data_IF_278540605492
#
_entry.id   IF_278540605492
#
_cell.length_a   1.000
_cell.length_b   1.000
_cell.length_c   1.000
_cell.angle_alpha   90.00
_cell.angle_beta   90.00
_cell.angle_gamma   90.00
#
_symmetry.space_group_name_H-M   'P 1'
#
loop_
_entity.id
_entity.type
_entity.pdbx_description
1 polymer ?
#
# COMPACT_ATOMS: atom_id res chain seq x y z
N UNK A 1 9.23 -10.18 -23.23
CA UNK A 1 10.55 -9.74 -22.58
C UNK A 1 10.36 -9.92 -21.12
N UNK A 2 11.23 -10.08 -20.31
CA UNK A 2 10.56 -10.36 -19.26
C UNK A 2 11.49 -9.78 -18.04
N UNK A 3 10.40 -8.36 -17.43
CA UNK A 3 11.00 -7.48 -16.45
C UNK A 3 11.86 -8.29 -15.08
N UNK A 4 13.09 -6.90 -14.81
CA UNK A 4 13.44 -7.34 -13.51
C UNK A 4 13.34 -6.51 -12.49
N UNK A 5 12.98 -6.93 -10.98
CA UNK A 5 12.95 -6.42 -10.06
C UNK A 5 14.30 -7.22 -8.85
N UNK A 6 14.83 -5.46 -8.78
CA UNK A 6 15.75 -6.25 -7.09
C UNK A 6 14.93 -5.30 -6.13
N UNK A 7 16.02 -6.17 -5.12
CA UNK A 7 15.72 -5.54 -3.53
C UNK A 7 15.69 -4.14 -3.48
N UNK A 8 16.68 -3.01 -4.13
CA UNK A 8 16.05 -2.18 -4.65
C UNK A 8 15.00 -1.36 -4.97
N UNK A 9 14.61 -2.13 -5.88
CA UNK A 9 13.62 -1.62 -6.31
C UNK A 9 11.86 -2.02 -5.39
N UNK A 10 11.75 -3.25 -4.95
CA UNK A 10 11.13 -3.62 -3.55
C UNK A 10 11.20 -2.48 -2.75
N UNK A 11 12.01 -1.81 -1.86
CA UNK A 11 12.33 -0.34 -1.08
C UNK A 11 11.88 0.60 -1.79
N UNK A 12 12.08 0.86 -2.82
CA UNK A 12 11.52 1.98 -3.34
C UNK A 12 9.95 2.24 -3.59
N UNK A 13 9.71 0.74 -4.04
CA UNK A 13 7.95 0.92 -4.07
C UNK A 13 7.49 0.87 -2.66
N UNK A 14 7.90 0.53 -1.93
CA UNK A 14 7.79 0.28 -0.01
C UNK A 14 7.56 1.73 0.09
N UNK A 15 8.75 2.44 -0.05
CA UNK A 15 8.66 4.18 0.00
C UNK A 15 7.24 4.81 -0.77
N UNK A 16 7.71 4.60 -1.52
CA UNK A 16 6.29 5.15 -3.04
C UNK A 16 5.20 4.56 -2.22
N UNK A 17 4.60 3.56 -1.62
CA UNK A 17 3.12 3.46 -1.12
C UNK A 17 2.81 3.99 -0.17
N UNK A 18 4.26 4.52 1.20
CA UNK A 18 4.36 5.03 2.59
C UNK A 18 4.25 6.25 1.90
N UNK A 19 3.97 6.54 0.84
CA UNK A 19 4.00 8.72 0.67
C UNK A 19 3.47 9.01 -0.15
N UNK A 20 2.04 7.67 -1.01
CA UNK A 20 0.72 8.21 -1.49
C UNK A 20 -0.56 7.53 -0.81
N UNK A 21 -0.31 6.30 0.19
CA UNK A 21 -0.97 5.89 0.95
C UNK A 21 -2.07 6.82 2.22
N UNK A 22 -3.33 7.28 1.83
CA UNK A 22 -4.21 7.66 2.74
C UNK A 22 -3.64 7.86 4.55
N UNK A 23 -3.83 8.49 5.34
CA UNK A 23 -4.45 7.92 6.81
C UNK A 23 -5.50 7.75 6.96
N UNK A 24 -6.71 7.04 6.06
CA UNK A 24 -8.08 6.33 6.04
C UNK A 24 -7.34 5.28 5.68
N UNK A 25 -8.66 4.27 5.80
CA UNK A 25 -8.31 3.11 5.20
C UNK A 25 -9.17 3.25 3.90
N UNK A 26 -8.28 2.85 2.63
CA UNK A 26 -8.71 2.49 0.90
C UNK A 26 -8.16 1.80 0.15
N UNK A 27 -8.63 1.58 -0.85
CA UNK A 27 -7.84 0.95 -2.01
C UNK A 27 -7.21 1.96 -2.81
N UNK A 28 -5.65 1.77 -3.05
CA UNK A 28 -5.14 2.51 -3.87
C UNK A 28 -4.20 2.05 -5.05
N UNK A 29 -3.91 2.48 -5.97
CA UNK A 29 -3.49 2.05 -7.36
C UNK A 29 -1.97 2.89 -7.59
N UNK A 30 -0.89 1.97 -7.36
CA UNK A 30 0.51 2.89 -7.45
C UNK A 30 1.26 2.55 -8.48
N UNK A 31 1.70 3.51 -9.55
CA UNK A 31 2.60 3.38 -10.51
C UNK A 31 4.01 3.19 -10.53
N UNK A 32 4.86 2.31 -10.03
CA UNK A 32 6.14 3.07 -10.48
C UNK A 32 6.88 2.11 -11.52
N UNK A 33 7.33 2.61 -12.12
CA UNK A 33 8.80 2.42 -13.76
C UNK A 33 10.05 2.10 -13.04
N UNK A 34 10.35 0.97 -13.33
CA UNK A 34 11.77 0.54 -12.95
C UNK A 34 12.29 0.50 -14.66
N UNK A 35 12.12 1.34 -15.24
CA UNK A 35 12.95 1.00 -17.02
C UNK A 35 12.78 -0.24 -17.67
N UNK A 36 12.33 -1.54 -17.34
CA UNK A 36 11.76 -2.57 -17.95
C UNK A 36 10.38 -2.14 -18.48
N UNK A 37 9.14 -2.04 -17.19
CA UNK A 37 8.03 -2.23 -17.86
C UNK A 37 7.50 -0.87 -16.34
N UNK A 38 6.31 -0.37 -16.43
CA UNK A 38 5.27 0.03 -15.77
C UNK A 38 4.50 -0.90 -14.82
N UNK A 39 5.13 -1.21 -13.16
CA UNK A 39 4.38 -1.57 -12.62
C UNK A 39 3.31 -1.32 -11.57
N UNK A 40 2.28 -1.38 -11.78
CA UNK A 40 0.89 -1.12 -11.06
C UNK A 40 0.59 -2.09 -9.93
N UNK A 41 0.37 -1.34 -9.07
CA UNK A 41 0.54 -2.62 -8.30
C UNK A 41 -1.34 -2.07 -7.26
N UNK A 42 -1.82 -2.75 -7.19
CA UNK A 42 -2.92 -2.58 -6.03
C UNK A 42 -3.18 -2.56 -4.81
N UNK A 43 -3.12 -1.80 -3.82
CA UNK A 43 -2.74 -2.03 -2.45
C UNK A 43 -4.39 -1.90 -1.57
N UNK A 44 -4.47 -2.58 -0.64
CA UNK A 44 -5.70 -2.21 0.34
C UNK A 44 -4.87 -1.50 1.88
N UNK A 45 -5.03 -0.60 2.14
CA UNK A 45 -4.60 -0.34 3.07
C UNK A 45 -5.74 0.13 4.48
N UNK A 46 -5.79 -0.82 5.72
CA UNK A 46 -6.29 -1.02 6.66
C UNK A 46 -5.54 -0.24 8.09
N UNK A 47 -6.37 0.68 8.40
CA UNK A 47 -6.20 1.70 9.96
C UNK A 47 -7.08 1.07 10.82
N UNK A 48 -7.05 -0.28 11.57
CA UNK A 48 -7.60 -0.30 13.05
C UNK A 48 -7.51 0.92 13.85
N UNK A 49 -8.64 1.25 14.30
CA UNK A 49 -8.72 2.81 15.13
C UNK A 49 -8.63 1.41 16.67
N UNK A 50 -8.30 2.10 17.66
CA UNK A 50 -8.83 1.97 19.17
C UNK A 50 -9.58 3.24 19.39
N UNK A 51 -10.64 3.18 20.47
CA UNK A 51 -11.23 4.26 21.01
C UNK A 51 -10.36 4.25 22.40
N UNK A 52 -10.02 5.42 22.66
CA UNK A 52 -8.88 4.82 24.12
C UNK A 52 -10.11 6.06 24.90
N UNK A 53 -11.06 6.11 24.90
CA UNK A 53 -12.58 6.93 26.11
C UNK A 53 -13.19 5.98 26.21
N UNK A 54 -12.79 5.26 26.95
CA UNK A 54 -13.97 4.02 27.42
C UNK A 54 -14.78 4.59 28.60
N UNK A 55 -15.75 5.68 28.57
CA UNK A 55 -16.40 6.46 29.15
C UNK A 55 -17.60 6.72 28.94
N UNK A 56 -19.17 6.68 29.10
CA UNK A 56 -20.15 7.17 29.34
C UNK A 56 -19.96 9.10 29.49
N UNK A 57 -20.07 9.69 28.49
CA UNK A 57 -20.48 11.01 29.28
C UNK A 57 -21.21 11.69 27.80
N UNK A 58 -22.28 12.43 29.02
CA UNK A 58 -23.45 13.03 29.04
C UNK A 58 -22.63 14.57 29.13
N UNK A 59 -23.02 15.25 27.90
CA UNK A 59 -22.46 16.70 28.20
C UNK A 59 -21.52 17.41 27.63
N UNK A 60 -20.03 16.75 26.95
CA UNK A 60 -18.85 17.30 26.42
C UNK A 60 -18.77 16.87 24.87
N UNK A 61 -18.95 17.80 24.47
CA UNK A 61 -18.34 18.07 22.83
C UNK A 61 -16.79 18.11 22.65
N UNK A 62 -16.18 17.04 22.84
CA UNK A 62 -15.07 16.64 22.35
C UNK A 62 -14.71 16.15 20.94
N UNK A 63 -14.00 16.34 20.42
CA UNK A 63 -13.83 15.30 19.08
C UNK A 63 -13.23 14.07 19.15
N UNK A 64 -13.42 12.98 18.75
CA UNK A 64 -12.58 11.88 19.45
C UNK A 64 -11.47 11.48 18.99
N UNK A 65 -10.67 11.61 19.87
CA UNK A 65 -9.27 11.24 19.97
C UNK A 65 -9.02 9.55 19.51
N UNK A 66 -9.17 9.35 18.26
CA UNK A 66 -8.72 8.14 17.58
C UNK A 66 -7.19 7.58 17.89
N UNK A 67 -6.85 6.36 17.96
CA UNK A 67 -5.58 6.47 17.98
C UNK A 67 -5.49 4.81 17.12
N UNK A 68 -4.09 5.51 16.08
CA UNK A 68 -4.27 4.27 15.24
C UNK A 68 -3.78 3.03 16.13
N UNK A 69 -4.22 1.79 16.30
CA UNK A 69 -3.78 0.73 16.80
C UNK A 69 -3.39 -0.36 15.99
N UNK A 70 -3.68 -0.72 14.35
CA UNK A 70 -3.34 -1.53 13.84
C UNK A 70 -2.74 -0.74 12.33
N UNK A 71 -2.42 -1.33 11.57
CA UNK A 71 -1.97 -0.98 9.94
C UNK A 71 -1.37 -1.98 9.56
N UNK A 72 -2.57 -2.70 8.42
CA UNK A 72 -2.25 -3.59 7.49
C UNK A 72 -1.77 -2.65 6.38
N UNK A 73 -1.36 -3.94 5.39
CA UNK A 73 -1.21 -3.61 4.19
C UNK A 73 -2.22 -5.10 3.30
N UNK A 74 -2.77 -4.96 2.49
CA UNK A 74 -2.66 -5.98 1.41
C UNK A 74 -2.36 -5.48 0.19
N UNK A 75 -2.00 -6.76 -0.83
CA UNK A 75 -1.62 -6.27 -2.01
C UNK A 75 -2.60 -7.38 -2.89
N UNK A 76 -3.57 -6.39 -3.55
CA UNK A 76 -4.64 -7.30 -4.26
C UNK A 76 -4.28 -7.50 -5.61
N UNK A 77 -2.97 -6.67 -6.19
CA UNK A 77 -2.66 -7.44 -7.71
C UNK A 77 -1.26 -6.30 -7.99
N UNK A 78 -0.75 -6.66 -8.93
CA UNK A 78 0.71 -6.50 -9.16
C UNK A 78 0.44 -7.41 -10.84
N UNK A 79 0.72 -5.89 -11.84
CA UNK A 79 0.61 -6.35 -13.03
C UNK A 79 1.57 -5.54 -13.91
N UNK A 80 2.72 -6.10 -14.75
CA UNK A 80 3.41 -5.19 -15.53
C UNK A 80 2.72 -4.65 -17.09
N UNK A 81 3.19 -3.48 -17.46
CA UNK A 81 3.04 -3.37 -18.66
C UNK A 81 4.23 -2.92 -19.37
N UNK A 82 4.67 -3.03 -20.63
CA UNK A 82 5.36 -2.19 -21.62
C UNK A 82 4.88 -1.02 -21.79
N UNK A 83 5.72 -0.24 -22.38
CA UNK A 83 5.48 1.35 -22.92
C UNK A 83 4.22 1.29 -24.25
N UNK A 84 3.56 0.36 -24.67
CA UNK A 84 2.28 0.23 -25.24
C UNK A 84 1.40 -0.36 -24.80
N UNK A 85 1.42 -0.41 -23.52
CA UNK A 85 0.72 -0.27 -22.37
C UNK A 85 0.02 -2.29 -22.80
N UNK A 86 0.63 -2.95 -23.04
CA UNK A 86 0.95 -4.39 -23.13
C UNK A 86 1.47 -5.07 -21.66
N UNK A 87 0.47 -5.93 -21.08
CA UNK A 87 1.08 -6.89 -20.29
C UNK A 87 1.92 -7.55 -20.07
N UNK A 88 3.01 -7.48 -19.47
CA UNK A 88 4.63 -8.61 -20.10
C UNK A 88 5.10 -9.15 -18.33
N UNK A 89 5.13 -9.90 -18.79
CA UNK A 89 6.00 -11.17 -17.88
C UNK A 89 7.03 -10.10 -16.72
N UNK A 90 7.14 -10.74 -15.50
CA UNK A 90 8.06 -10.06 -14.88
C UNK A 90 8.45 -11.23 -13.67
N UNK A 91 9.71 -10.88 -13.01
CA UNK A 91 10.12 -11.76 -11.73
C UNK A 91 9.75 -11.42 -10.14
N UNK A 92 8.79 -9.59 -10.54
CA UNK A 92 8.11 -9.54 -9.51
C UNK A 92 7.33 -10.70 -8.25
N UNK A 93 7.44 -10.44 -6.80
CA UNK A 93 6.64 -11.29 -6.17
C UNK A 93 6.05 -10.04 -4.99
N UNK A 94 4.27 -10.51 -5.44
CA UNK A 94 3.64 -9.46 -4.58
C UNK A 94 3.39 -10.20 -3.20
N UNK A 95 3.91 -11.65 -2.79
CA UNK A 95 4.23 -11.89 -1.03
C UNK A 95 5.43 -11.41 -0.58
N UNK A 96 6.80 -11.46 -1.62
CA UNK A 96 7.74 -10.02 -1.00
C UNK A 96 7.60 -8.70 -0.67
N UNK A 97 6.62 -8.37 -1.50
CA UNK A 97 6.20 -6.99 -1.21
C UNK A 97 5.23 -6.77 -0.08
N UNK A 98 4.17 -7.57 -0.10
CA UNK A 98 3.75 -8.21 1.34
C UNK A 98 4.13 -8.10 2.35
N UNK A 99 5.16 -9.22 2.79
CA UNK A 99 5.72 -9.38 3.70
C UNK A 99 7.03 -7.63 4.40
N UNK A 100 7.20 -6.68 3.16
CA UNK A 100 7.47 -5.54 3.23
C UNK A 100 6.83 -4.51 4.07
N UNK A 101 5.67 -4.56 3.50
CA UNK A 101 4.65 -3.60 4.15
C UNK A 101 4.43 -4.38 5.38
N UNK A 102 4.33 -5.19 5.95
CA UNK A 102 3.29 -5.70 7.12
C UNK A 102 4.93 -6.50 8.19
#
# INVERSE_FOLDING_TARGET
MRAHFTTSDYQAIVNKIYGEISDESAESVIEFENGDCLLVVQVNHRIGYRDEIGGSYEGYDFEMLAVVDEEEFDVLSADCYDSEGNEVDSDFDANELYKLLN
#
